data_IF_840743908622
#
_entry.id   IF_840743908622
#
_cell.length_a   1.000
_cell.length_b   1.000
_cell.length_c   1.000
_cell.angle_alpha   90.00
_cell.angle_beta   90.00
_cell.angle_gamma   90.00
#
_symmetry.space_group_name_H-M   'P 1'
#
loop_
_entity.id
_entity.type
_entity.pdbx_description
1 polymer ?
#
# COMPACT_ATOMS: atom_id res chain seq x y z
N UNK A 1 12.58 29.67 14.08
CA UNK A 1 13.63 28.75 13.19
C UNK A 1 13.51 29.66 12.03
N UNK A 2 14.46 29.77 10.95
CA UNK A 2 14.43 30.39 10.09
C UNK A 2 13.57 29.47 8.93
N UNK A 3 12.85 30.14 7.90
CA UNK A 3 12.28 29.38 7.02
C UNK A 3 12.64 28.46 5.81
N UNK A 4 12.29 27.20 6.09
CA UNK A 4 13.54 26.27 5.44
C UNK A 4 12.18 25.36 4.16
N UNK A 5 12.81 25.03 3.03
CA UNK A 5 12.01 24.29 1.96
C UNK A 5 11.79 22.88 2.57
N UNK A 6 10.86 22.50 1.95
CA UNK A 6 10.19 21.19 2.38
C UNK A 6 10.48 20.32 1.18
N UNK A 7 10.85 19.01 0.96
CA UNK A 7 10.86 18.25 0.26
C UNK A 7 9.86 16.93 0.28
N UNK A 8 9.31 16.13 -0.43
CA UNK A 8 8.17 15.44 -0.74
C UNK A 8 8.83 14.55 -1.82
N UNK A 9 8.60 13.27 -1.30
CA UNK A 9 8.51 11.48 -2.40
C UNK A 9 7.89 10.74 -1.93
N UNK A 10 7.07 10.31 -3.22
CA UNK A 10 6.64 8.64 -2.96
C UNK A 10 7.34 7.66 -3.25
N UNK A 11 7.51 6.41 -2.78
CA UNK A 11 8.35 5.46 -3.09
C UNK A 11 7.34 3.99 -2.93
N UNK A 12 8.06 3.07 -3.67
CA UNK A 12 7.68 1.91 -4.09
C UNK A 12 6.37 1.80 -5.26
N UNK A 13 5.52 0.87 -4.54
CA UNK A 13 4.33 0.55 -5.12
C UNK A 13 3.10 1.61 -4.91
N UNK A 14 2.55 1.71 -5.71
CA UNK A 14 1.52 3.34 -5.25
C UNK A 14 0.35 2.79 -4.78
N UNK A 15 -0.55 3.37 -4.05
CA UNK A 15 -2.00 2.79 -4.07
C UNK A 15 -2.78 4.09 -4.45
N UNK A 16 -4.52 3.47 -4.50
CA UNK A 16 -5.20 4.70 -4.76
C UNK A 16 -4.99 5.74 -4.11
N UNK A 17 -4.96 6.07 -2.94
CA UNK A 17 -4.97 6.85 -1.95
C UNK A 17 -3.59 7.58 -1.72
N UNK A 18 -2.41 7.58 -2.20
CA UNK A 18 -1.07 7.47 -1.84
C UNK A 18 -1.75 9.56 -2.45
N UNK A 19 -1.57 9.79 -3.41
CA UNK A 19 -1.91 11.22 -3.70
C UNK A 19 -3.14 12.18 -2.68
N UNK A 20 -3.61 11.42 -2.02
CA UNK A 20 -4.49 11.96 -0.95
C UNK A 20 -3.76 12.57 0.07
N UNK A 21 -2.71 11.71 0.48
CA UNK A 21 -1.59 11.62 1.73
C UNK A 21 -0.45 12.89 1.00
N UNK A 22 -0.24 13.18 0.05
CA UNK A 22 0.32 14.07 -0.49
C UNK A 22 -0.65 15.54 -0.67
N UNK A 23 -1.67 15.20 -1.09
CA UNK A 23 -2.79 16.21 -1.21
C UNK A 23 -2.57 16.70 0.26
N UNK A 24 -3.07 16.07 1.37
CA UNK A 24 -2.66 16.39 2.99
C UNK A 24 -1.59 17.26 3.41
N UNK A 25 -0.33 16.89 2.42
CA UNK A 25 0.89 17.11 2.78
C UNK A 25 1.08 18.75 2.70
N UNK A 26 0.85 19.24 0.97
CA UNK A 26 1.09 20.38 0.47
C UNK A 26 -0.11 21.42 0.87
N UNK A 27 -1.71 20.78 0.71
CA UNK A 27 -2.75 21.91 1.89
C UNK A 27 -2.06 22.35 3.11
N UNK A 28 -1.48 21.42 3.79
CA UNK A 28 -1.19 21.98 5.42
C UNK A 28 0.20 22.54 4.99
N UNK A 29 1.12 22.53 4.56
CA UNK A 29 2.03 22.90 4.33
C UNK A 29 2.18 24.50 4.10
N UNK A 30 1.27 24.17 2.82
CA UNK A 30 0.66 26.18 2.38
C UNK A 30 0.03 26.71 3.02
N UNK A 31 0.04 26.13 4.10
CA UNK A 31 -0.95 27.43 5.29
C UNK A 31 0.08 27.65 6.13
N UNK A 32 1.14 27.25 5.80
CA UNK A 32 2.02 27.45 7.44
C UNK A 32 3.00 28.13 6.30
N UNK A 33 3.14 28.87 5.58
CA UNK A 33 4.26 29.55 4.65
C UNK A 33 5.30 30.83 5.45
N UNK A 34 4.90 31.14 6.82
CA UNK A 34 5.91 32.06 7.84
C UNK A 34 6.92 30.57 7.92
N UNK A 35 6.44 29.69 7.96
CA UNK A 35 7.78 28.69 8.90
C UNK A 35 8.05 27.57 7.29
N UNK A 36 7.39 26.79 6.49
CA UNK A 36 7.59 26.21 5.30
C UNK A 36 7.79 27.37 4.06
N UNK A 37 8.86 27.56 3.55
CA UNK A 37 9.27 28.14 2.06
C UNK A 37 8.49 27.34 0.98
N UNK A 38 8.89 26.74 0.04
CA UNK A 38 8.66 26.52 -1.27
C UNK A 38 8.78 24.37 -0.63
N UNK A 39 8.08 24.01 -1.30
CA UNK A 39 7.55 22.65 -1.66
C UNK A 39 8.08 22.07 -2.68
N UNK A 40 8.97 21.07 -2.46
CA UNK A 40 9.85 20.53 -3.79
C UNK A 40 9.07 18.75 -3.85
N UNK A 41 8.91 18.50 -5.10
CA UNK A 41 8.74 17.02 -4.95
C UNK A 41 9.96 16.15 -5.89
N UNK A 42 10.02 15.07 -5.26
CA UNK A 42 11.24 14.35 -6.04
C UNK A 42 10.44 13.65 -7.13
N UNK A 43 10.78 13.89 -8.44
CA UNK A 43 10.32 13.44 -9.89
C UNK A 43 10.96 11.56 -9.63
N UNK A 44 10.09 10.92 -9.32
CA UNK A 44 10.41 9.56 -9.44
C UNK A 44 11.38 9.36 -8.29
N UNK A 45 10.55 10.09 -6.88
CA UNK A 45 10.67 9.56 -5.73
C UNK A 45 12.18 10.08 -5.09
N UNK A 46 12.94 8.85 -4.64
CA UNK A 46 14.29 9.70 -3.82
C UNK A 46 15.20 9.30 -5.19
N UNK A 47 15.16 8.86 -6.29
CA UNK A 47 15.56 8.96 -7.49
C UNK A 47 15.83 10.34 -8.27
N UNK A 48 14.36 11.09 -7.49
CA UNK A 48 15.00 13.16 -8.19
C UNK A 48 15.53 13.61 -6.99
N UNK A 49 15.70 13.33 -5.91
CA UNK A 49 16.32 13.41 -5.13
C UNK A 49 17.79 13.36 -5.22
N UNK A 50 18.49 12.00 -5.72
CA UNK A 50 19.47 11.93 -5.93
C UNK A 50 20.34 12.64 -7.29
N UNK A 51 19.51 12.79 -8.38
CA UNK A 51 19.55 13.12 -8.76
C UNK A 51 19.43 15.16 -9.71
N UNK A 52 18.86 15.58 -8.70
CA UNK A 52 18.27 16.87 -9.08
C UNK A 52 17.34 17.14 -9.28
N UNK A 53 16.67 16.18 -9.44
CA UNK A 53 15.36 16.00 -10.43
C UNK A 53 14.07 16.41 -9.79
N UNK A 54 13.59 17.48 -9.73
CA UNK A 54 12.69 18.26 -8.70
C UNK A 54 11.59 18.72 -9.33
N UNK A 55 9.83 18.68 -8.82
CA UNK A 55 9.29 19.30 -8.83
C UNK A 55 8.93 20.75 -8.04
N UNK A 56 8.74 21.68 -8.92
CA UNK A 56 8.67 23.03 -7.86
C UNK A 56 6.61 22.96 -7.60
N UNK A 57 6.35 22.13 -6.78
CA UNK A 57 4.70 21.84 -6.59
C UNK A 57 4.10 23.39 -6.16
N UNK A 58 4.90 24.44 -5.63
CA UNK A 58 4.23 25.87 -5.64
C UNK A 58 3.69 26.60 -6.85
N UNK A 59 4.00 25.68 -7.88
CA UNK A 59 3.56 26.32 -9.20
C UNK A 59 2.38 25.51 -9.71
N UNK A 60 1.93 24.54 -8.89
CA UNK A 60 0.47 23.84 -9.13
C UNK A 60 -0.92 24.66 -8.25
N UNK A 61 -1.56 24.81 -9.13
CA UNK A 61 -2.78 25.30 -8.59
C UNK A 61 -3.80 24.69 -7.33
N UNK A 62 -4.02 25.50 -6.77
CA UNK A 62 -5.38 24.72 -5.28
C UNK A 62 -5.91 23.84 -6.07
N UNK A 63 -6.17 24.27 -6.93
CA UNK A 63 -7.52 23.20 -7.60
C UNK A 63 -6.97 21.85 -7.73
N UNK A 64 -5.62 21.78 -8.55
CA UNK A 64 -4.66 20.53 -9.22
C UNK A 64 -4.51 20.06 -7.73
N UNK A 65 -3.81 21.03 -6.60
CA UNK A 65 -3.64 19.85 -5.44
C UNK A 65 -4.85 19.14 -4.53
N UNK A 66 -5.47 20.17 -4.37
CA UNK A 66 -6.98 19.30 -4.24
C UNK A 66 -7.58 18.05 -5.06
N UNK A 67 -7.42 18.13 -6.22
CA UNK A 67 -7.76 17.29 -6.87
C UNK A 67 -7.09 15.62 -6.98
N UNK A 68 -5.81 15.62 -6.23
CA UNK A 68 -4.88 14.91 -5.78
C UNK A 68 -5.70 13.96 -5.46
N UNK A 69 -6.46 14.32 -4.13
CA UNK A 69 -7.30 13.59 -3.36
C UNK A 69 -8.03 12.43 -4.16
N UNK A 70 -8.11 12.45 -5.30
CA UNK A 70 -9.06 11.53 -5.56
C UNK A 70 -8.44 10.76 -7.43
N UNK A 71 -7.06 11.37 -7.24
CA UNK A 71 -6.43 11.13 -8.45
C UNK A 71 -5.55 9.47 -8.14
N UNK A 72 -5.69 8.35 -8.91
CA UNK A 72 -4.84 7.23 -8.18
C UNK A 72 -3.23 7.55 -8.82
N UNK A 73 -2.38 6.44 -8.46
CA UNK A 73 -1.16 6.39 -9.44
C UNK A 73 -0.19 7.49 -8.21
N UNK A 74 1.32 7.66 -8.52
CA UNK A 74 2.36 8.57 -8.10
C UNK A 74 2.05 9.61 -9.01
N UNK A 75 1.81 10.59 -8.61
CA UNK A 75 1.37 12.06 -9.10
C UNK A 75 2.76 12.99 -9.62
N UNK A 76 3.98 12.37 -8.80
CA UNK A 76 5.29 12.47 -8.71
C UNK A 76 6.25 11.64 -9.09
N UNK A 77 5.74 11.03 -9.77
CA UNK A 77 6.07 9.44 -9.54
C UNK A 77 6.75 8.71 -8.64
N UNK A 78 7.06 7.51 -8.70
CA UNK A 78 7.80 6.37 -7.68
C UNK A 78 8.72 5.85 -7.75
N UNK A 79 9.83 5.48 -7.47
CA UNK A 79 10.61 4.54 -7.16
C UNK A 79 10.65 3.73 -6.03
N UNK A 80 10.92 2.36 -7.32
CA UNK A 80 11.47 0.99 -5.96
C UNK A 80 12.83 0.76 -6.46
N UNK A 81 13.60 1.74 -5.50
CA UNK A 81 15.10 2.13 -5.13
C UNK A 81 15.20 2.13 -4.04
N UNK A 82 16.22 1.06 -3.60
CA UNK A 82 16.30 0.99 -2.26
C UNK A 82 17.76 1.06 -1.73
N UNK A 83 18.07 3.01 -0.86
CA UNK A 83 19.42 3.22 -0.72
C UNK A 83 20.04 2.24 0.04
N UNK A 84 21.37 1.79 -0.58
CA UNK A 84 22.44 0.79 0.15
C UNK A 84 22.47 1.02 2.08
N UNK A 85 22.87 0.60 2.80
CA UNK A 85 23.35 0.47 3.88
C UNK A 85 24.41 1.77 3.82
N UNK A 86 24.05 2.98 5.02
CA UNK A 86 25.05 4.12 5.21
C UNK A 86 26.73 3.17 4.77
N UNK A 87 27.15 2.29 5.96
CA UNK A 87 28.24 1.65 5.35
C UNK A 87 28.67 1.09 4.13
N UNK A 88 28.16 0.63 3.21
CA UNK A 88 27.80 0.43 1.98
C UNK A 88 28.09 1.18 0.77
N UNK A 89 27.07 2.44 0.78
CA UNK A 89 27.13 3.36 -0.19
C UNK A 89 27.18 4.73 0.40
N UNK A 90 28.08 5.51 1.51
CA UNK A 90 27.60 6.66 1.66
C UNK A 90 27.25 7.60 0.97
N UNK A 91 27.94 7.35 0.03
CA UNK A 91 27.82 8.58 -1.15
C UNK A 91 26.71 9.27 -1.52
N UNK A 92 25.64 8.05 -1.51
CA UNK A 92 24.23 8.60 -1.40
C UNK A 92 23.18 9.05 -0.54
N UNK A 93 23.71 9.18 0.65
CA UNK A 93 23.37 9.85 1.61
C UNK A 93 23.82 11.33 1.50
N UNK A 94 25.38 11.37 1.52
CA UNK A 94 26.23 12.79 1.31
C UNK A 94 25.63 13.28 0.23
N UNK A 95 25.16 12.83 -1.19
CA UNK A 95 24.18 13.50 -1.74
C UNK A 95 23.60 14.00 -2.03
N UNK A 96 22.34 13.31 -1.09
CA UNK A 96 20.85 13.41 -0.36
C UNK A 96 21.19 15.06 0.01
N UNK A 97 21.73 14.69 1.22
CA UNK A 97 22.30 15.59 2.16
C UNK A 97 23.11 17.02 1.26
N UNK A 98 24.10 17.10 0.69
CA UNK A 98 24.38 18.49 -0.38
C UNK A 98 22.95 19.06 -0.96
N UNK A 99 21.97 18.04 -1.61
CA UNK A 99 21.07 18.36 -2.33
C UNK A 99 20.40 19.51 -1.20
N UNK A 100 20.02 18.90 -0.09
CA UNK A 100 19.10 19.25 0.80
C UNK A 100 19.74 20.95 0.87
N UNK A 101 20.61 20.93 1.09
CA UNK A 101 21.75 22.18 1.49
C UNK A 101 21.68 23.35 0.28
N UNK A 102 21.88 22.49 -0.80
CA UNK A 102 21.88 23.40 -2.01
C UNK A 102 20.52 24.03 -2.30
N UNK A 103 19.45 23.29 -1.52
CA UNK A 103 17.82 24.03 -2.23
C UNK A 103 17.10 24.31 -0.68
N UNK A 104 17.97 24.27 0.31
CA UNK A 104 17.53 24.74 1.58
C UNK A 104 16.61 24.02 1.92
N UNK A 105 16.31 22.76 2.36
CA UNK A 105 15.40 22.02 2.18
C UNK A 105 15.65 21.52 3.81
N UNK A 106 15.05 21.99 4.91
CA UNK A 106 14.82 21.31 5.99
C UNK A 106 13.77 20.27 6.49
N UNK A 107 12.82 20.09 5.73
CA UNK A 107 11.83 19.51 6.28
C UNK A 107 12.03 18.03 4.75
N UNK A 108 12.23 16.86 5.06
CA UNK A 108 11.93 15.61 4.04
C UNK A 108 10.73 14.55 4.23
N UNK A 109 10.14 14.70 3.65
CA UNK A 109 8.73 13.79 4.05
C UNK A 109 8.97 12.68 2.50
N UNK A 110 9.01 11.23 3.57
CA UNK A 110 9.05 10.17 2.68
C UNK A 110 7.59 9.18 2.75
N UNK A 111 7.04 8.99 1.93
CA UNK A 111 5.80 8.79 2.01
C UNK A 111 6.18 7.05 0.94
N UNK A 112 6.13 6.17 1.95
CA UNK A 112 6.04 4.12 1.57
C UNK A 112 6.08 3.56 2.89
N UNK A 113 6.37 2.16 2.40
CA UNK A 113 6.77 1.28 3.08
C UNK A 113 7.68 0.97 4.14
N UNK A 114 8.16 -0.31 4.55
CA UNK A 114 8.74 -0.41 5.58
C UNK A 114 10.53 -0.28 4.89
N UNK A 115 10.66 -0.29 3.84
CA UNK A 115 12.07 0.24 3.13
C UNK A 115 11.90 1.90 3.06
N UNK A 116 10.89 2.70 3.07
CA UNK A 116 11.13 3.67 2.90
C UNK A 116 11.05 4.37 4.09
N UNK A 117 10.89 3.91 5.24
CA UNK A 117 10.66 3.79 6.77
C UNK A 117 12.14 4.03 7.12
N UNK A 118 12.86 3.05 6.52
CA UNK A 118 14.27 2.57 6.94
C UNK A 118 15.19 4.00 6.14
N UNK A 119 14.87 4.21 5.22
CA UNK A 119 15.66 5.03 4.49
C UNK A 119 15.01 6.56 4.97
N UNK A 120 14.05 6.86 5.66
CA UNK A 120 14.07 8.15 6.28
C UNK A 120 14.34 8.30 7.38
N UNK A 121 15.03 7.11 8.42
CA UNK A 121 15.82 6.90 9.79
C UNK A 121 16.77 7.11 9.04
N UNK A 122 17.69 6.31 8.07
CA UNK A 122 18.90 6.62 7.89
C UNK A 122 19.63 8.19 7.73
N UNK A 123 18.32 8.29 6.57
CA UNK A 123 18.68 9.99 6.45
C UNK A 123 18.68 11.09 7.56
N UNK A 124 18.08 10.87 8.49
CA UNK A 124 18.16 11.64 9.70
C UNK A 124 19.17 11.34 10.16
N UNK A 125 20.14 10.10 10.35
CA UNK A 125 21.13 9.71 11.34
C UNK A 125 22.30 10.39 10.86
N UNK A 126 22.48 10.40 9.30
CA UNK A 126 23.36 10.96 8.45
C UNK A 126 23.97 12.33 8.59
N UNK A 127 22.35 12.73 8.55
CA UNK A 127 21.93 14.36 8.91
C UNK A 127 22.52 15.11 9.93
N UNK A 128 22.42 14.37 11.20
CA UNK A 128 22.68 14.64 12.27
C UNK A 128 25.16 14.62 12.15
N UNK A 129 25.13 13.45 11.51
CA UNK A 129 26.49 13.11 11.60
C UNK A 129 27.13 14.50 10.42
N UNK A 130 26.47 14.70 9.68
CA UNK A 130 27.24 15.93 8.43
C UNK A 130 26.49 17.07 9.12
N UNK A 131 26.23 17.59 10.76
CA UNK A 131 25.96 18.74 10.70
C UNK A 131 24.76 19.43 9.97
N UNK A 132 23.29 18.95 9.24
CA UNK A 132 22.91 19.45 8.90
C UNK A 132 21.57 19.24 9.21
N UNK A 133 21.05 20.14 9.91
CA UNK A 133 19.58 20.42 10.64
C UNK A 133 18.47 20.22 9.61
N UNK A 134 17.96 18.58 9.37
CA UNK A 134 16.42 18.41 8.74
C UNK A 134 15.86 17.37 9.67
N UNK A 135 14.60 17.71 9.26
CA UNK A 135 13.40 16.91 9.80
C UNK A 135 12.78 16.11 9.01
N UNK A 136 13.16 14.66 9.49
CA UNK A 136 12.60 13.39 8.69
C UNK A 136 11.60 13.28 9.29
N UNK A 137 10.26 13.04 8.17
CA UNK A 137 8.94 12.26 9.03
C UNK A 137 8.63 11.47 7.67
N UNK A 138 8.03 9.98 7.80
CA UNK A 138 7.72 8.94 7.26
C UNK A 138 6.40 9.22 7.07
N UNK A 139 5.56 8.74 6.02
CA UNK A 139 4.73 8.80 5.94
C UNK A 139 4.11 7.66 5.53
N UNK A 140 2.94 6.80 6.37
CA UNK A 140 2.54 5.43 5.98
C UNK A 140 1.98 5.28 4.73
N UNK A 141 2.24 4.05 3.68
CA UNK A 141 1.59 3.45 2.68
C UNK A 141 1.81 2.12 2.27
N UNK A 142 0.86 1.23 2.52
CA UNK A 142 1.19 0.30 1.59
C UNK A 142 -0.17 -0.68 1.51
N UNK A 143 -0.71 -1.24 0.50
CA UNK A 143 -1.69 -2.05 0.31
C UNK A 143 -1.82 -3.35 1.31
N UNK A 144 -0.21 -3.78 1.59
CA UNK A 144 -0.47 -5.40 2.29
C UNK A 144 -0.25 -4.72 3.69
N UNK A 145 -1.14 -3.79 4.33
CA UNK A 145 -1.35 -3.52 5.86
C UNK A 145 -0.16 -4.17 7.09
N UNK A 146 0.82 -3.77 6.31
CA UNK A 146 1.97 -4.68 7.02
C UNK A 146 2.88 -3.88 8.01
N UNK A 147 2.43 -2.81 7.62
CA UNK A 147 3.17 -1.67 8.91
C UNK A 147 2.93 -1.39 10.41
N UNK A 148 4.01 -2.09 11.31
CA UNK A 148 3.36 -2.30 12.92
C UNK A 148 3.15 -0.65 13.19
N UNK A 149 2.51 -1.02 14.60
CA UNK A 149 2.34 0.43 15.26
C UNK A 149 1.13 1.06 15.06
N UNK A 150 0.62 0.99 14.05
CA UNK A 150 -0.86 1.67 13.03
C UNK A 150 -1.96 0.27 12.81
N UNK A 151 -3.18 0.77 13.57
CA UNK A 151 -4.25 0.21 12.99
C UNK A 151 -4.16 -0.35 11.62
N UNK A 152 -4.63 0.33 10.68
CA UNK A 152 -4.56 0.06 9.19
C UNK A 152 -2.81 1.24 8.36
N UNK A 153 -3.15 1.11 7.35
CA UNK A 153 -1.76 1.72 6.60
C UNK A 153 -2.60 2.31 5.39
N UNK A 154 -3.10 3.20 5.44
CA UNK A 154 -3.42 3.58 3.88
C UNK A 154 -3.00 3.65 2.68
N UNK A 155 -3.94 2.86 1.85
CA UNK A 155 -3.96 2.27 0.76
C UNK A 155 -4.67 1.06 1.02
N UNK A 156 -4.50 0.22 2.21
CA UNK A 156 -5.16 -1.09 2.19
C UNK A 156 -6.74 -1.14 2.31
N UNK A 157 -7.44 -0.25 2.89
CA UNK A 157 -9.05 -0.32 2.92
C UNK A 157 -9.59 -0.04 1.40
N UNK A 158 -9.04 1.01 0.61
CA UNK A 158 -9.11 0.64 -0.64
C UNK A 158 -8.88 -0.76 -1.51
N UNK A 159 -8.28 -0.73 -1.07
CA UNK A 159 -7.45 -2.61 -1.84
C UNK A 159 -8.39 -2.88 -1.17
N UNK A 160 -8.90 -3.38 0.10
CA UNK A 160 -9.92 -4.70 0.35
C UNK A 160 -10.98 -4.32 -0.02
N UNK A 161 -11.60 -2.81 -0.09
CA UNK A 161 -13.02 -2.65 -0.51
C UNK A 161 -12.98 -3.82 -2.10
N UNK A 162 -11.89 -3.10 -3.18
CA UNK A 162 -11.99 -3.58 -4.52
C UNK A 162 -12.18 -5.36 -4.33
N UNK A 163 -11.44 -6.05 -3.44
CA UNK A 163 -11.23 -7.32 -3.34
C UNK A 163 -12.23 -7.92 -2.85
N UNK A 164 -12.85 -7.29 -1.87
CA UNK A 164 -14.34 -7.45 -1.27
C UNK A 164 -15.34 -7.36 -2.52
N UNK A 165 -15.50 -6.60 -3.26
CA UNK A 165 -16.75 -6.56 -4.21
C UNK A 165 -16.28 -7.34 -5.52
N UNK A 166 -15.35 -7.58 -5.92
CA UNK A 166 -14.69 -8.36 -6.95
C UNK A 166 -15.08 -9.84 -6.60
N UNK A 167 -14.44 -10.12 -5.62
CA UNK A 167 -15.01 -11.57 -4.84
C UNK A 167 -16.21 -11.80 -4.90
N UNK A 168 -16.87 -11.02 -4.67
CA UNK A 168 -18.86 -11.14 -4.21
C UNK A 168 -19.46 -11.35 -5.62
N UNK A 169 -18.81 -10.38 -7.04
CA UNK A 169 -19.30 -10.37 -8.22
C UNK A 169 -18.70 -11.31 -9.07
N UNK A 170 -18.24 -12.14 -8.66
CA UNK A 170 -17.16 -13.13 -9.69
C UNK A 170 -18.08 -14.87 -8.88
N UNK A 171 -18.55 -14.17 -7.44
CA UNK A 171 -18.95 -15.32 -7.00
C UNK A 171 -20.92 -15.11 -7.35
N UNK A 172 -21.38 -14.49 -7.75
CA UNK A 172 -22.81 -14.30 -8.34
C UNK A 172 -22.85 -15.30 -9.22
N UNK A 173 -22.07 -14.77 -10.58
CA UNK A 173 -21.27 -14.98 -11.97
C UNK A 173 -21.38 -16.55 -11.96
N UNK A 174 -20.35 -16.79 -11.18
CA UNK A 174 -19.87 -18.32 -10.48
C UNK A 174 -21.23 -19.35 -10.37
N UNK A 175 -21.65 -18.81 -9.63
CA UNK A 175 -23.28 -19.34 -9.18
C UNK A 175 -23.98 -19.79 -9.86
N UNK A 176 -24.36 -18.55 -10.58
CA UNK A 176 -25.45 -18.59 -11.97
C UNK A 176 -25.21 -19.56 -13.01
N UNK A 177 -23.89 -20.19 -12.98
CA UNK A 177 -23.76 -20.67 -14.33
C UNK A 177 -23.22 -22.60 -13.59
N UNK A 178 -22.96 -22.28 -12.38
CA UNK A 178 -22.63 -23.61 -11.86
C UNK A 178 -23.09 -25.06 -12.05
N UNK A 179 -24.35 -25.06 -12.41
CA UNK A 179 -24.73 -26.09 -12.59
C UNK A 179 -24.31 -26.80 -13.94
N UNK A 180 -24.31 -25.90 -14.97
CA UNK A 180 -23.39 -26.67 -16.20
C UNK A 180 -22.46 -26.06 -17.05
N UNK A 181 -21.61 -25.40 -15.89
CA UNK A 181 -20.13 -24.82 -16.50
C UNK A 181 -19.10 -24.91 -15.55
N UNK A 182 -18.78 -23.55 -15.34
CA UNK A 182 -17.53 -23.34 -14.29
C UNK A 182 -17.79 -23.76 -12.68
N UNK A 183 -17.13 -24.94 -11.98
CA UNK A 183 -17.13 -25.47 -10.80
C UNK A 183 -16.32 -24.10 -9.50
N UNK A 184 -15.21 -24.09 -10.25
CA UNK A 184 -13.99 -23.30 -9.33
C UNK A 184 -13.61 -21.85 -9.96
N UNK A 185 -13.77 -21.48 -9.06
CA UNK A 185 -13.18 -19.32 -9.68
C UNK A 185 -12.14 -19.28 -8.55
N UNK A 186 -10.93 -18.89 -8.84
CA UNK A 186 -9.90 -18.46 -7.81
C UNK A 186 -9.48 -17.23 -8.09
N UNK A 187 -9.30 -16.08 -7.42
CA UNK A 187 -8.70 -14.92 -6.96
C UNK A 187 -7.40 -14.15 -6.65
N UNK A 188 -6.38 -14.87 -7.59
CA UNK A 188 -5.20 -14.47 -6.95
C UNK A 188 -5.27 -12.80 -6.32
N UNK A 189 -4.29 -12.31 -5.33
CA UNK A 189 -4.02 -10.62 -5.05
C UNK A 189 -3.14 -11.17 -4.31
N UNK A 190 -2.50 -9.64 -3.73
CA UNK A 190 -1.10 -9.33 -3.53
C UNK A 190 -1.30 -9.65 -1.75
N UNK A 191 0.09 -9.90 -1.18
CA UNK A 191 0.31 -10.11 -0.16
C UNK A 191 1.17 -11.44 -0.25
N UNK A 192 2.34 -10.80 0.09
CA UNK A 192 4.05 -11.55 0.02
C UNK A 192 4.08 -12.32 1.31
N UNK A 193 4.26 -11.38 2.19
CA UNK A 193 4.16 -12.06 3.63
C UNK A 193 3.08 -12.06 4.35
N UNK A 194 2.21 -11.17 4.24
CA UNK A 194 0.65 -10.77 5.04
C UNK A 194 -0.60 -10.67 4.17
N UNK A 195 -1.09 -11.96 5.00
CA UNK A 195 -2.53 -12.10 3.90
C UNK A 195 -3.56 -11.26 4.45
N UNK A 196 -3.51 -9.93 4.66
CA UNK A 196 -4.26 -9.14 4.84
C UNK A 196 -5.45 -9.02 3.78
N UNK A 197 -5.04 -8.73 2.32
CA UNK A 197 -5.56 -8.18 1.35
C UNK A 197 -6.68 -9.44 1.06
N UNK A 198 -6.25 -11.02 1.34
CA UNK A 198 -6.89 -12.51 0.99
C UNK A 198 -7.81 -12.15 2.11
N UNK A 199 -7.53 -11.80 3.47
CA UNK A 199 -8.39 -11.93 4.59
C UNK A 199 -9.56 -11.14 4.32
N UNK A 200 -9.51 -9.67 3.37
CA UNK A 200 -10.65 -8.77 3.04
C UNK A 200 -11.24 -9.30 2.06
N UNK A 201 -10.48 -10.32 0.93
CA UNK A 201 -11.81 -11.05 0.17
C UNK A 201 -12.70 -12.28 1.13
N UNK A 202 -12.90 -12.38 2.48
CA UNK A 202 -13.73 -13.28 2.92
C UNK A 202 -14.94 -11.90 3.55
N UNK A 203 -14.68 -10.62 3.35
CA UNK A 203 -15.97 -9.53 3.57
C UNK A 203 -17.20 -9.86 2.62
N UNK A 204 -16.52 -10.68 1.49
CA UNK A 204 -17.75 -10.78 0.15
C UNK A 204 -18.71 -11.36 0.76
N UNK A 205 -19.12 -12.49 1.54
CA UNK A 205 -19.51 -13.13 2.03
C UNK A 205 -20.39 -12.47 3.54
N UNK A 206 -21.68 -12.71 3.47
CA UNK A 206 -22.42 -12.18 4.79
C UNK A 206 -22.98 -13.43 5.86
N UNK A 207 -23.12 -14.46 5.19
CA UNK A 207 -23.49 -15.82 5.87
C UNK A 207 -22.70 -16.93 5.85
N UNK A 208 -22.78 -17.84 6.66
CA UNK A 208 -21.92 -18.73 6.44
C UNK A 208 -22.30 -19.45 5.28
N UNK A 209 -21.30 -19.80 4.51
CA UNK A 209 -21.54 -20.72 3.07
C UNK A 209 -21.36 -19.91 2.27
N UNK A 210 -21.51 -18.44 2.40
CA UNK A 210 -21.44 -17.47 1.27
C UNK A 210 -19.88 -17.56 0.99
N UNK A 211 -19.41 -17.10 -0.27
CA UNK A 211 -18.39 -16.57 -0.62
C UNK A 211 -17.73 -15.96 -0.37
N UNK A 212 -15.93 -15.90 -0.35
CA UNK A 212 -15.21 -17.10 -0.61
C UNK A 212 -15.30 -18.02 0.28
N UNK A 213 -15.40 -19.64 -0.57
CA UNK A 213 -15.55 -20.65 0.20
C UNK A 213 -14.16 -21.22 0.67
N UNK A 214 -13.08 -21.11 0.24
CA UNK A 214 -11.75 -21.09 0.58
C UNK A 214 -10.70 -20.02 0.64
N UNK A 215 -9.56 -19.35 1.86
CA UNK A 215 -9.20 -17.77 1.44
C UNK A 215 -7.65 -18.69 1.55
N UNK A 216 -6.50 -18.76 1.04
CA UNK A 216 -5.36 -19.21 1.51
C UNK A 216 -4.03 -18.26 1.82
N UNK A 217 -4.16 -18.11 2.70
CA UNK A 217 -3.04 -17.47 3.61
C UNK A 217 -1.39 -17.69 3.66
N UNK A 218 -0.31 -16.84 3.09
CA UNK A 218 0.55 -16.93 3.78
C UNK A 218 1.33 -17.13 5.18
N UNK A 219 0.39 -17.03 5.88
CA UNK A 219 0.54 -16.95 7.43
C UNK A 219 0.57 -18.63 7.75
N UNK A 220 -0.28 -19.07 6.81
CA UNK A 220 -0.76 -20.86 6.55
C UNK A 220 -0.15 -21.57 5.78
N UNK A 221 1.09 -22.52 6.23
CA UNK A 221 1.53 -23.62 4.99
C UNK A 221 0.80 -24.12 4.18
N UNK A 222 0.33 -24.25 3.18
CA UNK A 222 -0.24 -25.06 2.35
C UNK A 222 -0.58 -26.04 1.81
N UNK A 223 -1.77 -27.23 2.61
CA UNK A 223 -1.86 -28.37 2.02
C UNK A 223 -2.89 -28.77 1.36
N UNK A 224 -2.38 -29.44 0.22
CA UNK A 224 -2.78 -29.36 -0.97
C UNK A 224 -3.63 -30.79 -1.13
N UNK A 225 -4.15 -31.36 0.28
CA UNK A 225 -5.15 -32.67 0.20
C UNK A 225 -5.83 -32.19 0.87
N UNK A 226 -5.87 -31.25 2.04
CA UNK A 226 -6.86 -30.47 3.00
C UNK A 226 -7.49 -29.39 2.24
N UNK A 227 -7.03 -28.58 1.15
CA UNK A 227 -7.45 -27.84 0.14
C UNK A 227 -8.55 -28.66 -0.65
N UNK A 228 -7.78 -29.48 -1.48
CA UNK A 228 -8.77 -30.89 -2.48
C UNK A 228 -9.56 -31.03 -1.28
N UNK A 229 -9.76 -31.63 -0.66
CA UNK A 229 -10.93 -32.51 0.39
C UNK A 229 -11.68 -31.08 0.70
N UNK A 230 -11.72 -29.87 1.15
CA UNK A 230 -12.33 -28.91 0.91
C UNK A 230 -13.26 -28.23 -0.57
N UNK A 231 -12.24 -28.51 -1.54
CA UNK A 231 -13.05 -27.91 -2.23
C UNK A 231 -14.10 -28.86 -2.71
N UNK A 232 -13.58 -30.17 -2.86
CA UNK A 232 -14.48 -30.85 -3.32
C UNK A 232 -16.42 -31.19 -2.26
N UNK A 233 -15.94 -31.04 -0.91
CA UNK A 233 -16.93 -30.63 -0.18
C UNK A 233 -17.86 -29.60 -0.31
N UNK A 234 -17.29 -28.71 -0.72
CA UNK A 234 -17.87 -27.12 -1.31
C UNK A 234 -18.39 -27.20 -2.33
N UNK A 235 -18.09 -27.88 -3.06
CA UNK A 235 -18.46 -28.15 -4.57
C UNK A 235 -19.62 -29.37 -4.62
N UNK A 236 -19.84 -30.10 -3.96
CA UNK A 236 -21.12 -31.42 -3.67
C UNK A 236 -22.35 -30.75 -2.66
N UNK A 237 -21.82 -29.44 -1.75
CA UNK A 237 -22.64 -28.91 -1.04
C UNK A 237 -22.77 -28.08 -1.34
N UNK A 238 -22.74 -27.01 -2.41
CA UNK A 238 -23.03 -25.83 -2.78
C UNK A 238 -23.26 -25.89 -4.34
N UNK A 239 -22.65 -26.56 -5.44
CA UNK A 239 -22.72 -26.67 -6.63
C UNK A 239 -21.12 -25.88 -7.23
N UNK A 240 -20.65 -24.95 -6.36
CA UNK A 240 -19.10 -24.38 -6.94
C UNK A 240 -18.38 -23.95 -5.87
N UNK A 241 -17.33 -23.53 -6.23
CA UNK A 241 -16.21 -22.82 -4.61
C UNK A 241 -15.53 -21.35 -5.19
N UNK A 242 -15.72 -20.92 -4.66
CA UNK A 242 -14.81 -19.66 -4.61
C UNK A 242 -13.65 -19.37 -3.71
N UNK A 243 -12.33 -19.61 -4.21
CA UNK A 243 -11.06 -19.37 -3.59
C UNK A 243 -10.53 -17.62 -4.01
N UNK A 244 -10.26 -17.68 -2.73
CA UNK A 244 -9.39 -16.08 -2.57
C UNK A 244 -7.50 -16.57 -2.17
N UNK A 245 -6.64 -16.08 -3.32
CA UNK A 245 -5.28 -17.09 -2.66
C UNK A 245 -4.16 -15.90 -3.04
N UNK A 246 -3.64 -15.25 -1.64
CA UNK A 246 -2.59 -14.74 -1.61
C UNK A 246 -1.54 -15.30 -2.53
N UNK A 247 -0.50 -14.51 -3.26
CA UNK A 247 0.62 -14.77 -4.39
C UNK A 247 1.87 -15.64 -3.32
N UNK A 248 1.85 -14.90 -2.02
CA UNK A 248 2.76 -15.23 -0.90
C UNK A 248 2.76 -16.68 0.08
N UNK A 249 1.65 -17.14 -0.70
CA UNK A 249 1.53 -19.05 -0.11
C UNK A 249 2.68 -19.52 -0.42
N UNK A 250 3.02 -20.32 0.84
CA UNK A 250 3.96 -21.31 0.88
C UNK A 250 3.05 -22.76 1.16
N UNK A 251 4.64 -23.49 0.44
CA UNK A 251 4.32 -25.34 1.21
C UNK A 251 5.06 -24.95 2.67
N UNK A 252 4.89 -26.43 3.40
CA UNK A 252 5.56 -27.01 4.66
C UNK A 252 6.69 -26.77 4.61
N UNK A 253 7.59 -26.55 3.61
CA UNK A 253 9.02 -26.46 3.56
C UNK A 253 9.27 -24.93 3.56
N UNK A 254 8.39 -24.01 3.34
CA UNK A 254 8.45 -22.95 3.25
C UNK A 254 9.02 -21.83 2.13
N UNK A 255 8.74 -22.84 0.83
CA UNK A 255 8.48 -22.81 -0.33
C UNK A 255 7.79 -22.02 -1.18
N UNK A 256 7.44 -20.65 -2.05
CA UNK A 256 6.45 -20.52 -2.88
C UNK A 256 5.79 -21.09 -3.55
N UNK A 257 4.61 -21.22 -3.36
CA UNK A 257 3.29 -22.07 -4.53
C UNK A 257 3.98 -22.05 -6.13
N UNK A 258 4.17 -20.88 -5.85
CA UNK A 258 4.44 -20.54 -7.86
C UNK A 258 6.02 -18.81 -7.88
N UNK A 259 6.41 -18.89 -8.35
CA UNK A 259 7.56 -17.78 -8.59
C UNK A 259 7.86 -17.61 -9.83
N UNK A 260 7.47 -16.38 -10.57
CA UNK A 260 8.00 -16.24 -12.11
C UNK A 260 9.46 -16.42 -12.11
N UNK A 261 10.55 -16.79 -11.90
CA UNK A 261 12.42 -17.23 -12.19
C UNK A 261 12.33 -15.68 -12.44
N UNK A 262 11.75 -14.42 -11.79
CA UNK A 262 12.55 -12.96 -12.17
C UNK A 262 12.93 -12.57 -10.86
N UNK A 263 13.20 -11.26 -10.27
CA UNK A 263 13.53 -10.83 -9.19
C UNK A 263 12.84 -9.22 -9.27
N UNK A 264 12.35 -8.76 -8.33
CA UNK A 264 12.08 -7.18 -8.56
C UNK A 264 13.24 -5.97 -8.18
N UNK A 265 12.99 -5.13 -7.91
CA UNK A 265 14.01 -4.35 -7.91
C UNK A 265 14.44 -4.31 -6.40
N UNK A 266 14.10 -4.97 -5.64
CA UNK A 266 14.25 -4.97 -4.46
C UNK A 266 15.28 -5.98 -4.44
N UNK A 267 15.13 -6.95 -5.16
CA UNK A 267 16.11 -8.81 -4.84
C UNK A 267 15.00 -9.98 -4.83
N UNK A 268 13.50 -9.37 -4.18
CA UNK A 268 13.22 -10.29 -4.05
C UNK A 268 12.34 -11.15 -5.02
N UNK A 269 12.60 -12.60 -5.06
CA UNK A 269 11.62 -13.34 -6.29
C UNK A 269 10.23 -12.33 -6.43
N UNK A 270 9.91 -12.52 -8.29
CA UNK A 270 8.83 -12.10 -8.22
C UNK A 270 7.89 -12.70 -8.42
N UNK A 271 6.69 -12.82 -7.56
CA UNK A 271 5.34 -13.73 -7.01
C UNK A 271 4.68 -13.40 -8.21
N UNK A 272 3.56 -14.19 -7.92
CA UNK A 272 2.68 -14.62 -8.98
C UNK A 272 2.39 -15.62 -10.22
N UNK A 273 1.13 -16.43 -10.11
CA UNK A 273 0.63 -17.58 -10.99
C UNK A 273 -0.07 -18.47 -9.64
N UNK A 274 0.07 -18.02 -8.65
CA UNK A 274 -0.53 -18.98 -7.44
C UNK A 274 -1.42 -19.43 -7.73
N UNK A 275 -2.81 -18.77 -8.25
CA UNK A 275 -4.03 -18.53 -9.12
C UNK A 275 -4.42 -19.91 -10.24
N UNK A 276 -3.94 -20.06 -10.85
CA UNK A 276 -4.19 -21.02 -11.81
C UNK A 276 -3.41 -22.21 -11.78
N UNK A 277 -1.98 -22.08 -10.50
CA UNK A 277 -1.79 -23.56 -9.74
C UNK A 277 -2.50 -24.53 -8.86
N UNK A 278 -3.63 -23.21 -8.13
CA UNK A 278 -4.25 -24.19 -7.30
C UNK A 278 -5.46 -24.49 -8.40
N UNK A 279 -5.67 -23.99 -9.23
CA UNK A 279 -7.42 -23.71 -9.89
C UNK A 279 -6.62 -25.19 -11.08
N UNK A 280 -5.88 -25.35 -11.38
CA UNK A 280 -5.24 -26.60 -11.80
C UNK A 280 -5.10 -27.84 -11.41
N UNK A 281 -4.96 -27.66 -10.21
CA UNK A 281 -4.94 -28.87 -8.61
C UNK A 281 -6.55 -29.33 -8.74
N UNK A 282 -7.45 -28.18 -8.81
CA UNK A 282 -8.56 -29.17 -8.66
C UNK A 282 -9.39 -29.79 -9.99
N UNK A 283 -8.64 -29.14 -10.82
CA UNK A 283 -9.01 -29.68 -12.28
C UNK A 283 -8.71 -31.60 -12.23
N UNK A 284 -7.09 -31.48 -12.15
CA UNK A 284 -6.41 -32.82 -12.06
C UNK A 284 -7.26 -33.73 -10.78
N UNK A 285 -7.61 -33.45 -10.21
CA UNK A 285 -8.13 -34.18 -9.23
C UNK A 285 -9.57 -34.67 -9.37
N UNK A 286 -10.59 -33.74 -9.88
CA UNK A 286 -11.59 -33.85 -9.97
C UNK A 286 -12.71 -33.50 -11.61
N UNK A 287 -12.04 -33.08 -12.40
CA UNK A 287 -12.03 -32.94 -13.74
C UNK A 287 -12.69 -31.71 -14.02
N UNK A 288 -12.80 -30.69 -12.51
CA UNK A 288 -14.04 -29.54 -13.02
C UNK A 288 -13.60 -28.56 -13.34
N UNK A 289 -13.87 -28.13 -13.83
CA UNK A 289 -14.26 -26.76 -15.17
C UNK A 289 -13.80 -25.71 -14.25
N UNK A 290 -12.49 -24.83 -14.34
CA UNK A 290 -12.29 -23.75 -13.44
C UNK A 290 -11.80 -22.58 -14.84
N UNK A 291 -12.23 -21.31 -13.86
CA UNK A 291 -11.36 -20.24 -14.15
C UNK A 291 -10.55 -19.69 -12.92
N UNK A 292 -9.76 -18.15 -13.38
CA UNK A 292 -8.92 -17.57 -12.73
C UNK A 292 -8.56 -15.92 -13.07
N UNK A 293 -8.46 -15.26 -11.95
CA UNK A 293 -8.22 -13.98 -12.35
C UNK A 293 -6.63 -13.57 -11.34
N UNK A 294 -6.24 -12.37 -11.22
CA UNK A 294 -5.05 -12.05 -11.10
C UNK A 294 -5.27 -10.79 -11.02
N UNK A 295 -5.58 -10.16 -9.20
CA UNK A 295 -6.21 -8.81 -9.41
C UNK A 295 -5.11 -7.80 -9.57
N UNK A 296 -3.63 -8.30 -9.39
CA UNK A 296 -2.42 -7.33 -9.97
C UNK A 296 -2.72 -5.70 -9.33
N UNK A 297 -2.37 -5.77 -10.28
CA UNK A 297 -2.53 -4.19 -9.94
C UNK A 297 -3.37 -3.05 -9.80
N UNK A 298 -4.10 -3.96 -10.53
CA UNK A 298 -5.87 -3.03 -10.43
C UNK A 298 -6.31 -3.26 -9.71
N UNK A 299 -6.04 -3.88 -8.21
CA UNK A 299 -6.02 -3.55 -6.59
C UNK A 299 -5.68 -2.36 -5.80
N UNK A 300 -4.68 -1.94 -6.20
CA UNK A 300 -4.27 -1.11 -5.65
C UNK A 300 -4.27 0.31 -6.37
N UNK A 301 -4.93 0.78 -7.52
CA UNK A 301 -4.81 1.86 -8.65
C UNK A 301 -6.45 1.93 -8.31
N UNK A 302 -6.96 0.94 -7.80
CA UNK A 302 -9.19 1.16 -8.17
C UNK A 302 -9.16 2.01 -7.13
N UNK A 303 -9.09 3.25 -7.65
CA UNK A 303 -9.77 4.84 -6.75
C UNK A 303 -11.20 4.67 -7.32
N UNK A 304 -11.75 4.46 -8.79
CA UNK A 304 -13.09 4.66 -8.74
C UNK A 304 -13.77 3.76 -7.82
N UNK A 305 -13.41 2.79 -7.34
CA UNK A 305 -14.32 2.53 -5.90
C UNK A 305 -13.64 2.51 -4.79
N UNK A 306 -12.65 3.17 -4.19
CA UNK A 306 -12.19 3.54 -3.12
C UNK A 306 -12.55 3.60 -1.76
N UNK A 307 -12.01 3.53 -0.94
CA UNK A 307 -13.07 3.48 0.80
C UNK A 307 -12.64 4.50 1.30
N UNK A 308 -13.72 5.72 1.46
CA UNK A 308 -13.91 6.99 1.75
C UNK A 308 -12.87 7.19 3.20
N UNK A 309 -13.25 6.05 4.23
CA UNK A 309 -11.95 5.74 5.35
C UNK A 309 -10.66 6.15 5.04
N UNK A 310 -10.20 5.69 3.96
CA UNK A 310 -9.10 5.21 3.73
C UNK A 310 -8.41 6.34 2.46
N UNK A 311 -9.57 7.20 1.99
CA UNK A 311 -8.99 8.32 1.62
C UNK A 311 -9.04 9.81 2.72
N UNK A 312 -9.57 9.34 3.50
CA UNK A 312 -9.65 10.44 4.69
C UNK A 312 -8.39 10.19 5.66
N UNK A 313 -8.04 8.48 5.85
CA UNK A 313 -6.67 8.63 6.46
C UNK A 313 -5.62 9.18 5.47
N UNK A 314 -5.65 8.53 4.53
CA UNK A 314 -4.31 9.18 3.83
C UNK A 314 -4.40 10.65 4.12
N UNK A 315 -5.10 11.49 3.47
CA UNK A 315 -5.04 13.01 3.81
C UNK A 315 -4.58 12.88 5.45
N UNK A 316 -5.29 12.87 6.17
CA UNK A 316 -5.35 12.71 7.54
C UNK A 316 -3.29 12.43 8.08
N UNK A 317 -3.30 11.46 7.69
CA UNK A 317 -1.14 11.16 7.85
C UNK A 317 -0.85 12.02 6.79
N UNK A 318 -0.96 12.48 5.87
CA UNK A 318 -0.27 13.90 5.27
C UNK A 318 -0.40 14.87 6.02
N UNK A 319 -1.12 15.43 6.41
CA UNK A 319 -1.61 16.80 6.94
C UNK A 319 -0.69 16.58 8.78
N UNK A 320 -0.88 15.15 9.22
CA UNK A 320 -0.27 15.35 10.52
C UNK A 320 1.32 15.50 10.13
N UNK A 321 1.96 14.32 9.31
CA UNK A 321 3.49 14.99 8.74
C UNK A 321 3.69 16.40 8.70
N UNK A 322 2.94 17.04 8.71
CA UNK A 322 3.67 18.34 8.68
C UNK A 322 3.21 18.70 10.10
N UNK A 323 2.21 18.87 10.11
CA UNK A 323 2.33 19.11 11.97
C UNK A 323 3.32 18.72 12.97
N UNK A 324 3.81 17.67 12.88
CA UNK A 324 4.40 17.11 14.03
C UNK A 324 6.18 17.34 13.15
N UNK A 325 6.48 17.81 11.70
CA UNK A 325 6.91 18.48 11.69
C UNK A 325 7.62 20.04 11.90
N UNK A 326 6.41 20.65 11.78
CA UNK A 326 6.31 21.99 13.09
C UNK A 326 6.42 21.90 14.43
N UNK A 327 6.02 21.00 14.81
CA UNK A 327 6.37 20.66 15.87
C UNK A 327 8.06 20.31 16.55
N UNK A 328 8.77 19.82 15.58
CA UNK A 328 10.09 19.83 15.53
C UNK A 328 10.26 18.32 15.71
N UNK A 329 8.92 17.34 15.71
CA UNK A 329 9.29 15.90 16.07
C UNK A 329 10.14 15.23 15.12
N UNK A 330 10.89 14.26 15.48
CA UNK A 330 12.30 13.76 13.82
C UNK A 330 11.92 12.28 13.68
N UNK A 331 12.46 11.83 12.68
CA UNK A 331 12.49 10.56 12.77
C UNK A 331 11.14 10.03 13.34
N UNK A 332 10.07 10.46 12.73
CA UNK A 332 8.40 9.85 13.94
C UNK A 332 8.14 9.34 12.25
N UNK A 333 6.51 8.74 12.09
CA UNK A 333 6.19 8.65 11.11
C UNK A 333 4.30 8.74 12.13
N UNK A 334 3.56 9.51 11.09
CA UNK A 334 2.01 9.49 12.24
C UNK A 334 1.48 8.30 11.68
N UNK A 335 0.53 7.69 12.96
CA UNK A 335 0.01 6.26 12.99
C UNK A 335 -1.31 6.12 12.84
N UNK A 336 -2.34 5.82 12.41
CA UNK A 336 -3.90 5.64 12.71
C UNK A 336 -3.86 4.75 13.90
N UNK A 337 -4.51 5.58 15.23
CA UNK A 337 -5.12 4.41 16.18
C UNK A 337 -6.54 4.13 15.93
N UNK A 338 -6.81 3.40 16.29
CA UNK A 338 -8.77 2.45 16.55
C UNK A 338 -8.85 2.91 17.54
N UNK A 339 -9.98 3.93 17.73
CA UNK A 339 -10.48 4.49 19.14
C UNK A 339 -11.74 3.59 19.84
N UNK A 340 -12.54 3.05 18.35
CA UNK A 340 -13.49 2.25 18.80
C UNK A 340 -14.02 1.44 17.30
N UNK A 341 -14.85 0.34 16.92
CA UNK A 341 -14.64 -0.59 15.45
C UNK A 341 -16.61 -0.18 15.71
N UNK A 342 -17.25 0.14 16.56
CA UNK A 342 -19.01 0.72 16.29
C UNK A 342 -19.31 1.84 17.18
N UNK A 343 -19.75 2.86 16.63
CA UNK A 343 -19.22 3.86 15.18
C UNK A 343 -17.56 3.37 15.28
N UNK A 344 -16.73 3.10 13.91
CA UNK A 344 -15.70 3.22 13.95
C UNK A 344 -15.05 4.59 13.91
N UNK A 345 -14.32 4.60 14.69
CA UNK A 345 -13.48 6.43 15.12
C UNK A 345 -11.99 5.68 15.43
N UNK A 346 -11.21 6.84 15.08
CA UNK A 346 -9.93 6.86 14.15
C UNK A 346 -9.46 8.27 14.74
N UNK A 347 -7.89 7.71 15.19
CA UNK A 347 -7.44 9.11 15.46
C UNK A 347 -5.69 8.84 14.73
N UNK A 348 -4.88 10.35 14.59
CA UNK A 348 -3.79 10.03 14.70
C UNK A 348 -3.06 10.12 15.85
N UNK A 349 -1.77 9.33 15.88
CA UNK A 349 -0.88 9.07 16.58
C UNK A 349 0.99 8.91 15.77
N UNK A 350 1.62 8.63 17.13
CA UNK A 350 2.67 8.94 16.34
C UNK A 350 3.68 7.75 16.58
N UNK A 351 4.40 7.36 15.72
CA UNK A 351 5.67 6.24 16.15
C UNK A 351 6.77 6.56 15.71
N UNK A 352 8.19 6.02 16.68
CA UNK A 352 9.31 6.28 15.89
C UNK A 352 9.78 5.20 14.72
N UNK A 353 10.72 5.72 13.57
CA UNK A 353 10.69 5.48 12.44
C UNK A 353 11.66 3.96 13.09
N UNK A 354 12.71 3.70 13.85
CA UNK A 354 13.42 2.90 14.09
C UNK A 354 11.88 1.49 14.28
N UNK A 355 11.08 1.79 15.48
CA UNK A 355 10.19 0.51 15.54
C UNK A 355 9.21 0.68 14.59
N UNK A 356 9.57 0.73 13.17
CA UNK A 356 8.89 0.42 11.96
C UNK A 356 9.78 -0.20 10.87
N UNK A 357 10.73 0.51 10.61
CA UNK A 357 11.64 -0.17 9.78
C UNK A 357 11.81 -1.49 10.27
N UNK A 358 12.01 -1.92 8.89
CA UNK A 358 12.12 -3.53 8.89
C UNK A 358 11.15 -4.62 9.95
N UNK A 359 10.06 -3.94 10.28
CA UNK A 359 9.27 -5.07 10.44
C UNK A 359 7.68 -5.33 9.92
N UNK A 360 7.39 -6.46 10.05
CA UNK A 360 5.74 -6.73 9.33
C UNK A 360 5.17 -6.76 10.06
N UNK A 361 3.76 -6.35 9.89
CA UNK A 361 2.65 -7.29 10.83
C UNK A 361 2.00 -7.48 9.64
N UNK A 362 1.69 -9.19 10.14
CA UNK A 362 1.27 -10.33 9.85
C UNK A 362 -0.50 -9.92 10.47
N UNK A 363 -1.06 -11.44 9.65
CA UNK A 363 -2.47 -11.23 9.90
C UNK A 363 -2.63 -11.98 11.30
N UNK A 364 -3.11 -12.24 12.44
CA UNK A 364 -2.88 -12.52 13.71
C UNK A 364 -3.84 -13.98 13.53
N UNK A 365 -3.19 -15.08 14.55
CA UNK A 365 -3.78 -16.62 14.29
C UNK A 365 -5.08 -16.42 14.79
N UNK A 366 -5.90 -15.79 15.59
CA UNK A 366 -6.81 -15.23 16.03
C UNK A 366 -8.13 -14.65 14.42
N UNK A 367 -7.26 -14.38 13.82
CA UNK A 367 -8.20 -13.45 13.00
C UNK A 367 -8.33 -14.84 11.55
N UNK A 368 -7.77 -15.58 11.21
CA UNK A 368 -7.86 -16.76 10.37
C UNK A 368 -8.82 -17.91 11.51
N UNK A 369 -9.61 -18.59 10.96
CA UNK A 369 -10.72 -20.14 11.30
C UNK A 369 -9.64 -20.88 11.51
N UNK A 370 -10.36 -21.77 12.81
CA UNK A 370 -9.12 -23.12 12.88
C UNK A 370 -8.94 -23.74 11.81
N UNK A 371 -9.80 -24.12 11.11
CA UNK A 371 -9.38 -24.78 9.72
C UNK A 371 -7.95 -24.50 9.01
N UNK A 372 -8.00 -22.75 8.99
CA UNK A 372 -6.79 -22.09 8.33
C UNK A 372 -7.44 -21.56 6.82
N UNK A 373 -9.16 -22.01 6.52
CA UNK A 373 -9.48 -21.37 5.45
C UNK A 373 -10.56 -20.40 5.41
N UNK A 374 -10.65 -19.47 6.09
CA UNK A 374 -11.66 -18.45 6.01
C UNK A 374 -11.13 -17.18 7.24
N UNK A 375 -12.07 -16.38 7.42
CA UNK A 375 -11.75 -15.29 8.66
C UNK A 375 -12.99 -15.62 9.42
N UNK A 376 -12.38 -14.94 10.77
CA UNK A 376 -13.08 -15.22 11.90
C UNK A 376 -13.93 -13.80 12.06
N UNK A 377 -15.07 -13.74 12.94
CA UNK A 377 -15.62 -12.77 13.34
C UNK A 377 -14.76 -11.47 13.59
N UNK A 378 -13.70 -11.82 14.24
CA UNK A 378 -12.67 -10.34 14.86
C UNK A 378 -12.26 -9.97 13.66
N UNK A 379 -11.72 -10.72 12.53
CA UNK A 379 -11.20 -10.49 11.80
C UNK A 379 -12.34 -9.45 11.10
N UNK A 380 -13.42 -10.10 10.42
CA UNK A 380 -14.76 -9.27 9.61
C UNK A 380 -15.34 -7.95 10.50
N UNK A 381 -14.97 -7.81 12.16
CA UNK A 381 -15.40 -6.99 12.75
C UNK A 381 -13.97 -5.66 12.53
N UNK A 382 -12.68 -6.34 12.32
CA UNK A 382 -11.71 -5.36 12.17
C UNK A 382 -11.37 -4.71 10.39
N UNK A 383 -11.67 -5.13 9.70
CA UNK A 383 -12.20 -4.95 8.31
C UNK A 383 -13.08 -4.75 7.87
N UNK A 384 -14.25 -4.67 8.16
CA UNK A 384 -15.50 -3.87 7.82
C UNK A 384 -15.53 -2.20 7.90
N UNK A 385 -15.16 -1.84 9.05
CA UNK A 385 -15.14 -0.35 9.15
C UNK A 385 -14.07 0.32 8.44
N UNK A 386 -12.85 -0.47 7.57
CA UNK A 386 -12.03 -0.40 6.37
C UNK A 386 -12.10 0.40 5.31
N UNK A 387 -13.31 -0.82 4.80
CA UNK A 387 -13.84 -0.64 3.85
C UNK A 387 -14.79 0.61 3.17
N UNK A 388 -14.93 1.02 4.16
CA UNK A 388 -16.37 1.99 4.42
C UNK A 388 -16.54 3.42 3.93
N UNK A 389 -17.75 3.96 3.31
CA UNK A 389 -18.18 5.09 2.48
C UNK A 389 -17.76 4.97 0.90
N UNK A 390 -17.70 5.64 0.33
CA UNK A 390 -17.62 5.79 -0.99
C UNK A 390 -16.71 7.23 -1.33
N UNK A 391 -15.53 7.17 -1.85
CA UNK A 391 -14.36 7.85 -1.55
C UNK A 391 -14.42 7.62 -3.76
N UNK A 392 -14.88 7.58 -3.88
CA UNK A 392 -14.78 7.88 -5.60
C UNK A 392 -14.65 9.18 -6.14
N UNK A 393 -13.57 9.26 -7.15
CA UNK A 393 -13.53 10.59 -8.05
C UNK A 393 -14.73 11.16 -8.81
N UNK A 394 -14.45 12.19 -8.74
CA UNK A 394 -15.95 12.87 -9.66
C UNK A 394 -15.36 12.27 -11.20
N UNK A 395 -17.03 12.25 -11.94
CA UNK A 395 -16.83 11.39 -13.02
C UNK A 395 -17.31 12.49 -14.66
N UNK A 396 -16.45 12.12 -15.65
CA UNK A 396 -16.92 13.22 -16.62
C UNK A 396 -16.79 12.26 -18.12
N UNK A 397 -18.32 12.20 -18.99
CA UNK A 397 -18.49 11.41 -19.76
C UNK A 397 -17.98 9.80 -19.60
N UNK A 398 -18.86 9.90 -18.70
CA UNK A 398 -18.36 8.06 -17.77
C UNK A 398 -17.48 7.52 -17.41
N UNK A 399 -16.12 8.59 -17.85
CA UNK A 399 -14.80 7.99 -16.88
C UNK A 399 -14.64 9.28 -15.59
N UNK A 400 -14.00 8.62 -14.57
CA UNK A 400 -13.35 9.13 -13.68
C UNK A 400 -12.28 10.36 -14.15
N UNK A 401 -12.67 11.24 -13.66
CA UNK A 401 -11.58 12.36 -13.75
C UNK A 401 -10.47 12.69 -13.06
N UNK A 402 -9.11 12.88 -13.44
CA UNK A 402 -8.18 13.05 -12.73
C UNK A 402 -7.51 14.03 -13.14
N UNK A 403 -6.52 14.49 -12.16
CA UNK A 403 -5.65 15.05 -12.78
C UNK A 403 -4.37 15.35 -12.94
N UNK A 404 -4.28 15.94 -13.83
CA UNK A 404 -2.48 15.44 -14.45
C UNK A 404 -1.91 17.16 -14.06
N UNK A 405 -0.63 17.12 -13.23
CA UNK A 405 0.21 18.44 -12.75
C UNK A 405 0.87 18.94 -13.68
N UNK A 406 1.20 20.17 -13.84
CA UNK A 406 2.14 20.87 -14.60
C UNK A 406 3.84 20.06 -14.76
N UNK A 407 4.09 19.78 -13.40
CA UNK A 407 5.12 19.45 -13.01
C UNK A 407 6.66 20.52 -13.53
N UNK A 408 6.27 21.44 -12.87
CA UNK A 408 7.37 22.32 -13.31
C UNK A 408 8.58 22.38 -12.91
N UNK A 409 9.37 22.37 -13.34
CA UNK A 409 11.14 21.92 -12.91
C UNK A 409 11.61 22.69 -11.84
N UNK A 410 12.58 22.33 -11.05
CA UNK A 410 13.28 23.15 -10.12
C UNK A 410 14.87 23.44 -10.73
N UNK A 411 15.39 24.61 -11.02
CA UNK A 411 16.46 24.43 -11.41
C UNK A 411 17.77 23.74 -10.61
N UNK A 412 18.33 23.19 -11.05
CA UNK A 412 19.40 22.65 -10.30
C UNK A 412 20.89 23.67 -10.20
N UNK A 413 21.21 22.94 -8.85
CA UNK A 413 22.58 23.84 -8.27
C UNK A 413 23.96 23.15 -7.88
N UNK A 414 23.51 22.00 -8.16
CA UNK A 414 24.91 21.38 -8.14
C UNK A 414 25.49 20.85 -9.94
N UNK A 415 27.02 20.96 -9.75
CA UNK A 415 27.36 21.24 -11.08
C UNK A 415 27.65 19.79 -11.26
N UNK A 416 27.87 18.57 -10.43
CA UNK A 416 28.40 17.33 -10.44
C UNK A 416 27.50 16.63 -10.79
N UNK A 417 26.57 16.00 -12.01
CA UNK A 417 25.62 14.87 -12.13
C UNK A 417 25.87 13.92 -11.27
N UNK A 418 24.88 12.95 -10.71
CA UNK A 418 25.05 11.82 -9.78
C UNK A 418 24.26 10.53 -10.87
N UNK A 419 25.33 9.87 -11.06
CA UNK A 419 24.74 8.57 -11.64
C UNK A 419 24.31 7.36 -10.66
N UNK A 420 23.42 7.10 -11.03
CA UNK A 420 22.30 6.37 -9.92
C UNK A 420 22.88 5.01 -10.49
#
# INVERSE_FOLDING_TARGET
>A
MTKKNAFYAQSGGVTAVINASACGLIETARRHRDKIGRIYAGRDGIIGALTEDMIDVNKESRAAISALRHTPGGAFGSARYKLAGIDKNRAQYERLIDIFRAHDIGYFFYNGGNDSMDTAQKVSEIAVQMSYPIICIGIPKTVDNDLPLTDCCPGFGSAAKYIAISTREAALDVASMARTSTKVFVLEVMGRHAGWIAAAGGLAGEKAGDAPHIILFPEIAFDAQAFLRKVKATVEKRGYCVVVVSEGVKDAAGKFLAEAGTKDAFGHAQLGGVGPVVAQMTQQAFGYKFHWAVADYLQRSAHHIASKVDVDQAYAVGKAAVQFALQGKNAVMPIIIRKSSKPYRWGIGEAPLSAIANQEKKVPRNFITPDGFGITGACRRYLLPLIGGEGYPPYRQGLPAYVTLKGARVAKRLRKPFVI
#
